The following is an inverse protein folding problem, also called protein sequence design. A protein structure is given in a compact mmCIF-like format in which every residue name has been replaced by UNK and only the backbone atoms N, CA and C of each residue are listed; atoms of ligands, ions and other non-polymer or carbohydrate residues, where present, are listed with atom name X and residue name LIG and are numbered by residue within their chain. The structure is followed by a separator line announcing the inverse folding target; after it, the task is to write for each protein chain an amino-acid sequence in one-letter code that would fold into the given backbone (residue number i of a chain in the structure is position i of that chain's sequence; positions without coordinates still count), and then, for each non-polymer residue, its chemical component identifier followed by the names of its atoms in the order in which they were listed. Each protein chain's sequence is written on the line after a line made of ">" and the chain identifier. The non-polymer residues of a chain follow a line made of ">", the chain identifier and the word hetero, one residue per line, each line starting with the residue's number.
data_IF_117739735225
#
_entry.id   IF_117739735225
#
_cell.length_a   1.000
_cell.length_b   1.000
_cell.length_c   1.000
_cell.angle_alpha   90.00
_cell.angle_beta   90.00
_cell.angle_gamma   90.00
#
_symmetry.space_group_name_H-M   'P 1'
#
loop_
_entity.id
_entity.type
_entity.pdbx_description
1 polymer ?
#
# COMPACT_ATOMS: atom_id res chain seq x y z
N UNK A 1 7.29 -29.13 41.98
CA UNK A 1 6.53 -28.18 41.05
C UNK A 1 7.15 -27.63 39.87
N UNK A 2 6.02 -27.69 38.98
CA UNK A 2 6.62 -27.27 37.77
C UNK A 2 6.71 -25.57 37.61
N UNK A 3 7.49 -24.64 37.06
CA UNK A 3 7.06 -23.22 37.24
C UNK A 3 5.94 -22.65 35.94
N UNK A 4 4.90 -22.51 35.92
CA UNK A 4 4.17 -22.12 34.69
C UNK A 4 5.77 -20.96 34.50
N UNK A 5 5.57 -21.20 32.97
CA UNK A 5 5.88 -20.40 32.13
C UNK A 5 5.27 -19.43 31.21
N UNK A 6 5.60 -18.00 31.57
CA UNK A 6 4.65 -17.18 31.23
C UNK A 6 4.74 -17.11 29.41
N UNK A 7 3.09 -17.82 29.49
CA UNK A 7 2.46 -17.46 28.08
C UNK A 7 2.73 -15.93 26.86
N UNK A 8 4.01 -16.56 26.00
CA UNK A 8 4.07 -15.18 25.33
C UNK A 8 3.28 -14.86 25.01
N UNK A 9 2.99 -13.62 24.98
CA UNK A 9 1.98 -12.67 25.30
C UNK A 9 0.89 -12.80 23.45
N UNK A 10 -0.39 -13.46 23.19
CA UNK A 10 -1.24 -13.66 21.97
C UNK A 10 -1.73 -12.51 21.34
N UNK A 11 -0.90 -10.85 21.46
CA UNK A 11 -1.01 -10.04 21.16
C UNK A 11 -1.14 -9.82 19.41
N UNK A 12 -2.64 -9.55 18.98
CA UNK A 12 -2.95 -9.49 17.79
C UNK A 12 -1.47 -8.29 16.72
N UNK A 13 -0.54 -9.46 16.23
CA UNK A 13 0.51 -9.06 15.17
C UNK A 13 0.49 -10.04 14.21
N UNK A 14 0.24 -8.75 12.85
CA UNK A 14 0.17 -9.90 11.94
C UNK A 14 1.52 -10.56 11.54
N UNK A 15 1.43 -11.74 11.06
CA UNK A 15 2.51 -12.62 10.85
C UNK A 15 3.29 -11.79 9.42
N UNK A 16 4.23 -11.56 9.42
CA UNK A 16 5.71 -11.68 8.00
C UNK A 16 5.04 -12.10 6.88
N UNK A 17 4.45 -12.77 7.17
CA UNK A 17 4.02 -14.07 6.30
C UNK A 17 2.98 -13.50 4.99
N UNK A 18 1.71 -12.87 6.06
CA UNK A 18 0.52 -12.46 5.81
C UNK A 18 1.19 -11.16 5.06
N UNK A 19 1.58 -10.16 4.91
CA UNK A 19 2.70 -8.78 5.02
C UNK A 19 2.92 -9.34 3.26
N UNK A 20 3.87 -10.32 3.43
CA UNK A 20 4.80 -11.08 2.04
C UNK A 20 3.43 -11.62 1.21
N UNK A 21 2.44 -12.24 1.45
CA UNK A 21 1.51 -13.25 0.57
C UNK A 21 0.77 -11.58 -0.18
N UNK A 22 0.30 -10.72 0.38
CA UNK A 22 -0.30 -9.82 -0.18
C UNK A 22 0.55 -9.10 -1.21
N UNK A 23 1.91 -9.08 -0.65
CA UNK A 23 2.93 -8.49 -2.05
C UNK A 23 2.87 -8.87 -2.94
N UNK A 24 2.76 -10.28 -2.86
CA UNK A 24 2.67 -11.12 -4.06
C UNK A 24 1.56 -11.15 -4.61
N UNK A 25 0.31 -11.00 -4.23
CA UNK A 25 -0.89 -10.72 -5.09
C UNK A 25 -0.98 -9.16 -5.71
N UNK A 26 -0.60 -8.20 -4.96
CA UNK A 26 -0.18 -7.11 -5.62
C UNK A 26 0.76 -7.16 -6.74
N UNK A 27 1.92 -7.97 -6.50
CA UNK A 27 2.97 -8.16 -7.62
C UNK A 27 2.19 -8.89 -8.99
N UNK A 28 1.38 -9.88 -8.69
CA UNK A 28 0.66 -10.75 -9.39
C UNK A 28 -0.45 -9.96 -10.17
N UNK A 29 -1.82 -8.95 -9.44
CA UNK A 29 -2.55 -8.04 -9.71
C UNK A 29 -1.99 -6.88 -10.80
N UNK A 30 -1.06 -6.62 -10.69
CA UNK A 30 -0.04 -5.05 -11.21
C UNK A 30 0.42 -6.22 -12.40
N UNK A 31 1.25 -6.91 -12.17
CA UNK A 31 1.77 -7.46 -14.28
C UNK A 31 0.76 -7.77 -14.95
N UNK A 32 -0.58 -8.71 -14.26
CA UNK A 32 -1.70 -9.09 -15.19
C UNK A 32 -2.49 -7.95 -15.36
N UNK A 33 -2.61 -6.94 -15.03
CA UNK A 33 -3.17 -5.60 -15.21
C UNK A 33 -2.24 -4.73 -16.68
N UNK A 34 -0.70 -4.75 -16.59
CA UNK A 34 -0.05 -4.57 -17.49
C UNK A 34 -0.47 -4.95 -18.55
N UNK A 35 -0.24 -6.47 -18.60
CA UNK A 35 -0.10 -7.42 -19.79
C UNK A 35 -1.62 -7.35 -20.08
N UNK A 36 -2.70 -7.49 -19.94
CA UNK A 36 -3.76 -7.01 -20.24
C UNK A 36 -3.89 -5.32 -20.93
N UNK A 37 -3.75 -4.28 -20.04
CA UNK A 37 -3.71 -3.26 -21.03
C UNK A 37 -2.66 -3.15 -22.02
N UNK A 38 -1.64 -3.35 -21.89
CA UNK A 38 -0.65 -3.35 -23.13
C UNK A 38 -0.33 -3.97 -23.58
N UNK A 39 -0.86 -5.10 -24.09
CA UNK A 39 -0.99 -6.54 -24.87
C UNK A 39 -2.57 -6.87 -25.67
N UNK A 40 -3.41 -7.40 -24.55
CA UNK A 40 -5.08 -7.85 -25.35
C UNK A 40 -5.34 -6.33 -25.55
N UNK A 41 -5.57 -5.53 -24.85
CA UNK A 41 -6.38 -4.06 -25.19
C UNK A 41 -5.53 -3.37 -26.07
N UNK A 42 -4.28 -3.60 -26.25
CA UNK A 42 -3.44 -2.95 -26.87
C UNK A 42 -3.04 -1.36 -27.00
N UNK A 43 -3.33 -0.73 -25.85
CA UNK A 43 -3.01 0.65 -25.02
C UNK A 43 -1.32 0.82 -25.01
N UNK A 44 -1.26 2.05 -25.68
CA UNK A 44 0.48 2.69 -25.59
C UNK A 44 1.15 2.79 -24.21
N UNK A 45 1.52 2.09 -23.36
CA UNK A 45 1.92 2.14 -22.41
C UNK A 45 3.19 1.32 -22.25
N UNK A 46 3.85 2.56 -21.43
CA UNK A 46 5.40 2.12 -21.28
C UNK A 46 6.06 0.76 -20.25
N UNK A 47 5.47 0.07 -21.39
CA UNK A 47 4.96 -1.94 -20.33
C UNK A 47 6.48 -1.85 -19.65
N UNK A 48 7.64 -1.25 -20.65
CA UNK A 48 9.03 -1.86 -19.58
C UNK A 48 9.47 -0.50 -18.66
N UNK A 49 8.98 0.42 -18.60
CA UNK A 49 8.72 0.95 -17.16
C UNK A 49 7.90 0.64 -16.00
N UNK A 50 6.71 -0.12 -16.22
CA UNK A 50 5.80 -0.44 -15.45
C UNK A 50 6.33 -1.83 -15.04
N UNK A 51 6.93 -3.01 -15.66
CA UNK A 51 7.21 -4.14 -15.61
C UNK A 51 8.69 -3.88 -14.67
N UNK A 52 9.50 -2.93 -14.62
CA UNK A 52 10.59 -2.26 -13.68
C UNK A 52 10.06 -2.04 -12.43
N UNK A 53 9.51 -1.59 -12.40
CA UNK A 53 9.03 -1.09 -11.01
C UNK A 53 8.25 -2.22 -10.21
N UNK A 54 7.45 -3.20 -11.39
CA UNK A 54 6.96 -4.39 -10.35
C UNK A 54 7.86 -5.00 -10.04
N UNK A 55 8.89 -5.33 -11.03
CA UNK A 55 10.14 -6.17 -10.80
C UNK A 55 10.73 -5.36 -9.34
N UNK A 56 11.38 -4.24 -9.56
CA UNK A 56 11.39 -3.34 -7.99
C UNK A 56 10.44 -4.28 -6.92
N UNK A 57 8.99 -4.18 -6.83
CA UNK A 57 8.54 -4.53 -5.98
C UNK A 57 8.46 -6.06 -5.22
N UNK A 58 8.56 -7.05 -6.75
CA UNK A 58 8.58 -8.75 -6.41
C UNK A 58 10.72 -8.39 -5.24
N UNK A 59 11.55 -7.78 -6.00
CA UNK A 59 13.16 -7.79 -5.45
C UNK A 59 12.77 -7.45 -4.05
N UNK A 60 12.36 -6.58 -3.87
CA UNK A 60 12.34 -6.09 -2.30
C UNK A 60 11.53 -6.85 -1.33
N UNK A 61 10.43 -7.47 -1.76
CA UNK A 61 9.46 -8.87 -1.19
C UNK A 61 10.63 -9.86 -0.95
N UNK A 62 11.56 -10.14 -1.85
CA UNK A 62 12.20 -11.33 -1.88
C UNK A 62 13.73 -10.85 -0.87
N UNK A 63 14.38 -9.89 -1.12
CA UNK A 63 15.09 -9.13 0.11
C UNK A 63 14.49 -9.13 1.79
N UNK A 64 13.39 -9.17 1.88
CA UNK A 64 12.38 -8.59 3.39
C UNK A 64 12.61 -10.53 3.18
N UNK A 65 11.73 -11.30 2.42
CA UNK A 65 11.78 -12.54 3.17
C UNK A 65 12.84 -13.51 3.59
N UNK A 66 14.11 -12.79 2.68
CA UNK A 66 15.53 -13.48 3.28
C UNK A 66 15.67 -12.94 4.13
N UNK A 67 16.03 -12.00 4.40
CA UNK A 67 16.50 -11.11 6.05
C UNK A 67 15.70 -11.53 6.77
N UNK A 68 14.58 -11.82 7.15
CA UNK A 68 13.21 -12.21 8.27
C UNK A 68 13.06 -13.20 8.05
N UNK A 69 13.87 -14.37 7.33
CA UNK A 69 13.10 -15.53 7.20
C UNK A 69 13.43 -16.61 9.06
N UNK A 70 13.90 -15.86 9.75
CA UNK A 70 14.02 -16.58 10.81
C UNK A 70 13.11 -15.34 12.34
N UNK A 71 12.94 -14.30 11.77
CA UNK A 71 11.81 -13.16 12.44
C UNK A 71 10.43 -13.81 13.04
N UNK A 72 10.08 -13.87 13.82
CA UNK A 72 8.79 -14.19 14.16
C UNK A 72 8.17 -12.86 14.07
N UNK A 73 8.75 -11.51 14.09
CA UNK A 73 8.33 -10.54 14.59
C UNK A 73 9.45 -9.26 13.64
N UNK A 74 8.46 -8.25 12.86
CA UNK A 74 9.31 -7.69 12.10
C UNK A 74 9.04 -6.08 13.76
N UNK A 75 9.88 -5.50 13.69
CA UNK A 75 10.06 -4.10 13.72
C UNK A 75 8.97 -2.81 13.47
N UNK A 76 8.74 -1.96 14.35
CA UNK A 76 7.64 -0.90 13.64
C UNK A 76 8.58 -0.10 12.36
N UNK A 77 9.82 0.21 13.10
CA UNK A 77 10.37 0.58 11.88
C UNK A 77 10.36 0.15 10.13
N UNK A 78 11.03 -1.11 10.86
CA UNK A 78 10.96 -2.29 9.29
C UNK A 78 9.65 -2.32 8.91
N UNK A 79 8.72 -2.18 9.60
CA UNK A 79 7.38 -2.74 8.76
C UNK A 79 7.10 -1.49 7.83
N UNK A 80 7.07 -0.14 8.91
CA UNK A 80 6.91 1.10 8.54
C UNK A 80 7.71 1.37 6.58
N UNK A 81 8.97 1.06 6.98
CA UNK A 81 9.61 1.49 5.51
C UNK A 81 9.72 0.46 4.81
N UNK A 82 8.86 -1.02 4.60
CA UNK A 82 8.43 -1.95 4.06
C UNK A 82 7.15 -1.31 3.45
N UNK A 83 6.06 -0.79 3.95
CA UNK A 83 4.79 -0.38 3.44
C UNK A 83 4.94 0.65 3.00
N UNK A 84 5.98 1.68 3.55
CA UNK A 84 6.36 3.10 2.53
C UNK A 84 7.11 2.99 1.66
N UNK A 85 7.95 1.72 1.31
CA UNK A 85 8.13 1.54 0.10
C UNK A 85 7.25 1.13 -1.27
N UNK A 86 6.35 0.13 -0.68
CA UNK A 86 4.94 0.14 -1.63
C UNK A 86 4.13 1.61 -1.91
N UNK A 87 3.92 2.03 -1.25
CA UNK A 87 3.66 3.63 -1.36
C UNK A 87 3.72 4.00 -2.40
N UNK A 88 5.32 4.53 -2.27
CA UNK A 88 6.12 4.93 -3.31
C UNK A 88 6.27 4.25 -4.78
N UNK A 89 6.41 2.76 -4.75
CA UNK A 89 5.91 2.02 -5.64
C UNK A 89 5.05 2.14 -6.85
N UNK A 90 4.02 1.78 -6.09
CA UNK A 90 2.70 2.30 -6.52
C UNK A 90 2.05 3.78 -6.87
N UNK A 91 2.65 4.82 -6.29
CA UNK A 91 2.84 5.85 -6.83
C UNK A 91 3.73 5.79 -7.88
N UNK A 92 4.93 5.03 -8.22
CA UNK A 92 5.71 4.82 -9.71
C UNK A 92 4.53 4.92 -10.81
N UNK A 93 4.44 3.80 -10.70
CA UNK A 93 3.14 2.49 -11.52
C UNK A 93 2.34 3.62 -12.00
N UNK A 94 0.98 4.19 -10.48
CA UNK A 94 0.22 5.13 -11.06
C UNK A 94 0.90 6.04 -12.06
N UNK A 95 1.80 6.77 -11.59
CA UNK A 95 2.35 8.25 -12.49
C UNK A 95 2.83 7.34 -14.30
N UNK A 96 3.54 6.60 -14.01
CA UNK A 96 3.28 5.95 -15.60
C UNK A 96 1.82 5.22 -16.37
N UNK A 97 1.30 5.26 -15.24
CA UNK A 97 -0.10 4.76 -15.98
C UNK A 97 -1.78 5.52 -15.74
N UNK A 98 -1.56 6.72 -15.66
CA UNK A 98 -2.53 7.95 -15.71
C UNK A 98 -2.91 8.78 -14.20
N UNK A 99 -1.88 8.28 -13.77
CA UNK A 99 -1.87 9.19 -12.34
C UNK A 99 -3.24 9.46 -11.26
N UNK A 100 -3.75 10.50 -11.26
CA UNK A 100 -4.99 11.25 -10.95
C UNK A 100 -6.23 10.47 -11.62
N UNK A 101 -6.13 10.13 -12.72
CA UNK A 101 -6.97 9.65 -13.43
C UNK A 101 -7.31 8.06 -13.94
N UNK A 102 -5.37 7.43 -13.17
CA UNK A 102 -5.74 6.05 -13.24
C UNK A 102 -7.06 5.42 -12.04
N UNK A 103 -7.81 4.54 -12.18
CA UNK A 103 -9.23 4.01 -11.47
C UNK A 103 -7.99 3.06 -10.37
N UNK A 104 -7.02 2.68 -10.02
CA UNK A 104 -6.58 2.09 -9.30
C UNK A 104 -5.70 2.84 -8.44
N UNK A 105 -5.88 4.06 -8.48
CA UNK A 105 -5.52 5.05 -7.47
C UNK A 105 -6.09 4.81 -6.07
N UNK A 106 -7.44 4.68 -6.12
CA UNK A 106 -8.46 3.73 -4.35
C UNK A 106 -6.84 2.78 -4.00
N UNK A 107 -6.06 2.21 -4.65
CA UNK A 107 -5.39 1.36 -3.70
C UNK A 107 -4.20 1.83 -3.16
N UNK A 108 -4.02 2.72 -3.01
CA UNK A 108 -3.19 3.84 -2.12
C UNK A 108 -3.62 3.70 -0.60
N UNK A 109 -5.02 3.26 -0.56
CA UNK A 109 -5.95 3.26 0.89
C UNK A 109 -5.16 2.16 1.85
N UNK A 110 -4.90 0.99 1.14
CA UNK A 110 -4.53 -0.16 1.31
C UNK A 110 -3.67 -0.51 1.93
N UNK A 111 -2.02 0.40 1.69
CA UNK A 111 -0.69 0.28 2.67
C UNK A 111 -0.89 1.40 3.71
N UNK A 112 -2.14 2.39 3.41
CA UNK A 112 -2.17 3.23 4.84
C UNK A 112 -3.47 2.22 5.66
N UNK A 113 -3.93 1.52 5.43
CA UNK A 113 -4.77 0.23 6.25
C UNK A 113 -4.03 -0.59 6.97
N UNK A 114 -3.53 -0.92 6.09
CA UNK A 114 -2.58 -2.39 6.58
C UNK A 114 -1.55 -1.33 7.47
N UNK A 115 -0.79 -0.11 7.40
CA UNK A 115 0.02 0.24 8.06
C UNK A 115 -1.24 0.85 9.76
N UNK A 116 -2.05 1.02 9.70
CA UNK A 116 -2.90 2.13 10.73
C UNK A 116 -3.60 0.61 11.92
N UNK A 117 -3.54 -0.54 11.47
CA UNK A 117 -3.71 -1.90 11.91
C UNK A 117 -2.21 -2.34 12.69
N UNK A 118 -1.10 -2.29 11.85
CA UNK A 118 0.06 -2.92 12.44
C UNK A 118 1.00 -2.27 13.50
N UNK A 119 1.39 -0.80 13.28
CA UNK A 119 2.37 -0.14 13.18
C UNK A 119 1.72 0.51 14.66
N UNK A 120 2.42 1.44 14.92
CA UNK A 120 2.83 2.90 16.16
C UNK A 120 1.64 4.03 15.40
N UNK A 121 0.87 4.67 15.73
CA UNK A 121 0.74 5.99 15.45
C UNK A 121 1.82 6.51 14.85
N UNK A 122 2.56 6.72 15.34
CA UNK A 122 3.67 7.68 14.74
C UNK A 122 4.21 7.12 13.14
N UNK A 123 4.14 5.77 12.92
CA UNK A 123 4.61 5.24 12.15
C UNK A 123 3.59 5.52 10.97
N UNK A 124 2.49 5.41 11.46
CA UNK A 124 1.36 5.30 10.62
C UNK A 124 0.89 6.81 10.08
N UNK A 125 0.88 7.72 10.89
CA UNK A 125 0.93 9.48 10.62
C UNK A 125 1.65 9.46 9.61
N UNK A 126 3.05 8.69 10.08
CA UNK A 126 4.03 8.97 8.60
C UNK A 126 4.28 8.93 7.59
N UNK A 127 3.17 7.68 7.31
CA UNK A 127 3.06 6.35 6.23
C UNK A 127 1.92 7.54 5.37
N UNK A 128 0.75 7.72 6.23
CA UNK A 128 -0.45 8.21 6.06
C UNK A 128 -0.04 9.39 4.64
N UNK A 129 1.01 10.75 5.80
CA UNK A 129 2.12 11.49 4.72
C UNK A 129 2.38 11.55 3.71
N UNK A 130 3.22 10.37 3.76
CA UNK A 130 4.29 10.21 2.52
C UNK A 130 3.09 9.49 1.67
N UNK A 131 1.60 8.97 1.74
CA UNK A 131 0.73 8.43 1.29
C UNK A 131 -0.08 9.71 0.15
N UNK A 132 -0.71 10.81 1.20
CA UNK A 132 -1.00 12.27 0.88
C UNK A 132 -0.19 13.15 -0.27
N UNK A 133 0.67 12.88 0.45
CA UNK A 133 2.37 13.79 -0.38
C UNK A 133 1.94 13.18 -2.06
N UNK A 134 2.17 11.71 -2.14
CA UNK A 134 2.10 11.04 -3.42
C UNK A 134 0.59 10.91 -4.49
N UNK A 135 -0.32 11.28 -3.61
CA UNK A 135 -1.38 11.55 -4.25
C UNK A 135 -1.61 12.89 -4.39
N UNK A 136 -1.16 13.85 -4.11
CA UNK A 136 -0.83 15.11 -4.11
C UNK A 136 0.13 15.76 -5.74
N UNK A 137 1.20 14.80 -5.33
CA UNK A 137 2.16 15.07 -6.62
C UNK A 137 1.22 14.62 -7.80
N UNK A 138 0.61 13.45 -7.52
CA UNK A 138 -0.05 12.33 -8.99
C UNK A 138 -0.87 12.93 -9.80
N UNK A 139 -1.62 14.11 -8.49
CA UNK A 139 -2.53 15.37 -8.89
C UNK A 139 -2.19 16.53 -9.69
N UNK A 140 -1.05 16.82 -9.84
CA UNK A 140 -0.28 18.02 -10.08
C UNK A 140 0.91 17.23 -11.73
N UNK A 141 1.24 16.04 -11.90
CA UNK A 141 2.14 15.79 -12.74
C UNK A 141 1.88 13.94 -12.76
N UNK A 142 1.74 13.71 -14.04
CA UNK A 142 1.79 12.04 -14.10
C UNK A 142 1.57 12.02 -15.82
N UNK A 143 2.13 10.92 -16.34
CA UNK A 143 2.16 10.37 -17.72
C UNK A 143 0.28 10.61 -18.12
N UNK A 144 0.05 11.03 -19.30
CA UNK A 144 -1.40 11.00 -19.86
C UNK A 144 -1.82 9.39 -19.85
N UNK A 145 -2.92 9.18 -19.78
CA UNK A 145 -3.37 7.89 -20.34
C UNK A 145 -3.71 7.75 -21.26
N UNK A 146 -2.89 6.62 -22.20
CA UNK A 146 -3.19 6.20 -23.50
C UNK A 146 -4.51 6.10 -24.32
N UNK A 147 -4.82 7.06 -24.25
CA UNK A 147 -6.53 7.22 -24.45
C UNK A 147 -6.60 6.55 -26.53
N UNK A 148 -6.87 5.85 -27.11
CA UNK A 148 -6.90 5.85 -28.41
C UNK A 148 -7.57 7.33 -29.25
N UNK A 149 -7.72 8.00 -28.33
CA UNK A 149 -7.94 9.73 -29.09
C UNK A 149 -6.88 10.51 -27.99
N UNK A 150 -6.01 11.17 -28.14
CA UNK A 150 -5.46 11.95 -27.22
C UNK A 150 -6.31 13.06 -26.41
N UNK A 151 -6.20 13.25 -25.29
CA UNK A 151 -7.26 14.37 -24.98
C UNK A 151 -8.67 13.84 -24.36
N UNK A 152 -9.29 13.11 -24.88
CA UNK A 152 -10.46 12.23 -25.22
C UNK A 152 -11.42 12.43 -24.00
N UNK A 153 -10.70 11.82 -22.68
CA UNK A 153 -11.08 11.63 -21.08
C UNK A 153 -9.87 12.54 -20.41
N UNK A 154 -9.81 14.18 -20.90
CA UNK A 154 -9.07 14.85 -19.87
C UNK A 154 -10.09 15.14 -19.02
N UNK A 155 -10.37 14.84 -17.79
CA UNK A 155 -10.62 14.96 -16.32
C UNK A 155 -11.07 16.73 -16.33
N UNK A 156 -11.78 17.45 -16.01
CA UNK A 156 -11.36 18.87 -15.56
C UNK A 156 -11.11 19.09 -14.07
N UNK A 157 -9.72 19.99 -13.98
CA UNK A 157 -8.97 19.88 -12.96
C UNK A 157 -9.58 20.40 -11.44
N UNK A 158 -11.42 20.37 -11.30
CA UNK A 158 -12.10 20.83 -10.14
C UNK A 158 -12.15 19.01 -10.07
N UNK A 159 -12.45 18.13 -10.69
CA UNK A 159 -13.05 16.98 -10.85
C UNK A 159 -11.52 15.98 -10.15
N UNK A 160 -10.45 16.07 -11.06
CA UNK A 160 -9.11 15.65 -10.33
C UNK A 160 -9.16 16.51 -8.96
N UNK A 161 -8.82 17.69 -8.36
CA UNK A 161 -8.82 17.81 -7.53
C UNK A 161 -9.82 17.16 -6.32
N UNK A 162 -10.80 16.99 -6.60
CA UNK A 162 -12.50 16.49 -5.87
C UNK A 162 -11.85 15.11 -5.61
N UNK A 163 -11.59 14.21 -6.49
CA UNK A 163 -10.78 12.44 -6.25
C UNK A 163 -9.69 12.80 -5.34
N UNK A 164 -8.38 13.87 -5.78
CA UNK A 164 -7.54 13.65 -4.51
C UNK A 164 -7.86 14.05 -3.33
N UNK A 165 -9.14 14.82 -2.89
CA UNK A 165 -9.43 15.51 -1.83
C UNK A 165 -9.94 14.15 -0.97
N UNK A 166 -11.15 13.58 -1.82
CA UNK A 166 -11.38 12.61 -1.38
C UNK A 166 -11.15 11.56 -0.84
N UNK A 167 -9.57 11.62 -1.60
CA UNK A 167 -8.99 10.13 -1.20
C UNK A 167 -8.18 10.59 0.07
N UNK A 168 -7.61 12.04 -0.04
CA UNK A 168 -6.98 12.19 1.47
C UNK A 168 -7.87 11.88 2.30
N UNK A 169 -8.98 12.62 2.14
CA UNK A 169 -10.19 12.42 3.46
C UNK A 169 -9.90 10.57 3.87
N UNK A 170 -10.36 9.90 3.02
CA UNK A 170 -10.48 8.30 2.93
C UNK A 170 -9.30 7.83 3.33
N UNK A 171 -7.99 8.64 3.36
CA UNK A 171 -6.91 7.60 3.92
C UNK A 171 -7.37 8.15 5.44
N UNK A 172 -7.02 9.49 5.71
CA UNK A 172 -7.51 9.54 7.19
C UNK A 172 -8.40 9.44 7.40
N UNK A 173 -9.68 8.82 7.04
CA UNK A 173 -10.61 8.15 7.91
C UNK A 173 -10.32 6.41 8.12
N UNK A 174 -10.21 6.13 7.02
CA UNK A 174 -9.06 4.57 7.02
C UNK A 174 -8.11 4.14 8.69
N UNK A 175 -7.42 5.27 8.41
CA UNK A 175 -6.61 5.16 9.27
C UNK A 175 -6.36 5.43 10.25
N UNK A 176 -7.21 6.41 10.67
CA UNK A 176 -8.20 6.78 12.18
C UNK A 176 -9.02 5.24 12.95
N UNK A 177 -9.93 4.62 11.68
CA UNK A 177 -11.00 3.61 11.65
C UNK A 177 -9.69 2.50 12.24
N UNK A 178 -9.50 2.40 11.32
CA UNK A 178 -8.50 0.81 11.28
C UNK A 178 -7.46 0.47 12.72
N UNK A 179 -7.05 2.25 12.82
CA UNK A 179 -6.03 1.94 14.06
C UNK A 179 -7.13 1.75 15.65
N UNK A 180 -7.98 2.35 15.86
CA UNK A 180 -8.87 2.18 16.90
C UNK A 180 -9.75 1.21 16.70
N UNK A 181 -9.70 -0.01 15.68
CA UNK A 181 -10.84 -1.23 15.63
C UNK A 181 -9.03 -2.12 16.05
N UNK A 182 -7.93 -2.07 15.77
CA UNK A 182 -6.95 -2.89 16.20
C UNK A 182 -6.50 -2.45 17.61
N UNK A 183 -6.34 -1.49 18.56
CA UNK A 183 -6.68 -0.59 19.47
C UNK A 183 -7.50 -1.37 20.11
N UNK A 184 -8.93 -1.29 20.21
CA UNK A 184 -9.60 -2.27 20.70
C UNK A 184 -9.84 -3.63 21.16
N UNK A 185 -9.13 -4.35 19.43
CA UNK A 185 -8.54 -5.82 20.01
C UNK A 185 -7.56 -6.12 20.40
N UNK A 186 -6.93 -5.02 20.66
CA UNK A 186 -5.26 -5.49 21.83
C UNK A 186 -5.95 -5.34 23.27
N UNK A 187 -6.95 -4.97 23.49
CA UNK A 187 -7.20 -4.20 25.08
C UNK A 187 -7.95 -5.20 25.40
N UNK A 188 -8.71 -6.09 24.66
CA UNK A 188 -9.92 -7.42 24.88
C UNK A 188 -8.79 -8.50 24.93
N UNK A 189 -7.40 -8.40 24.03
CA UNK A 189 -6.61 -9.25 24.23
C UNK A 189 -6.35 -9.44 25.68
N UNK A 190 -5.95 -8.55 25.54
CA UNK A 190 -4.71 -8.34 27.25
C UNK A 190 -6.12 -8.33 28.34
N UNK A 191 -7.46 -7.89 28.42
CA UNK A 191 -7.81 -8.05 29.27
C UNK A 191 -8.29 -9.96 29.53
N UNK A 192 -8.33 -10.95 28.44
CA UNK A 192 -8.73 -12.28 28.65
C UNK A 192 -7.64 -13.08 29.02
N UNK A 193 -5.74 -12.44 28.96
CA UNK A 193 -4.81 -12.85 29.40
C UNK A 193 -4.14 -12.44 30.63
N UNK A 194 -5.24 -11.77 31.67
CA UNK A 194 -5.03 -11.06 32.74
C UNK A 194 -6.08 -12.13 33.86
#
# INVERSE_FOLDING_TARGET
>A
MPRPTPAAGAGGRVRLTTIILVRWIAVAGQASAIVLVGFALGYDLPVVACLATVAALAVSNLYFAAQYRSATRLSDRAAAMMLGFDILQLAALLYLTGGSDNPFLVLMLAPVAIGASVLSLRSTAALTAIALLCVAALAIDHFPLPWATPGAMAQPPLYTFAVSLALAVGMVFVAIYAWRVAEEGRRMSDALAA
#
